data_IF_466924126010
#
_entry.id   IF_466924126010
#
_cell.length_a   1.000
_cell.length_b   1.000
_cell.length_c   1.000
_cell.angle_alpha   90.00
_cell.angle_beta   90.00
_cell.angle_gamma   90.00
#
_symmetry.space_group_name_H-M   'P 1'
#
loop_
_entity.id
_entity.type
_entity.pdbx_description
1 polymer ?
#
# COMPACT_ATOMS: atom_id res chain seq x y z
N UNK A 1 -1.44 15.14 16.80
CA UNK A 1 -1.14 14.05 15.44
C UNK A 1 -0.76 14.57 14.66
N UNK A 2 0.17 14.76 13.71
CA UNK A 2 0.50 14.70 12.33
C UNK A 2 -0.08 13.85 11.43
N UNK A 3 -0.80 14.31 10.51
CA UNK A 3 -1.03 13.28 9.94
C UNK A 3 -0.02 13.92 8.15
N UNK A 4 1.06 12.91 7.92
CA UNK A 4 2.01 13.28 6.31
C UNK A 4 1.69 12.48 5.55
N UNK A 5 0.56 12.95 4.67
CA UNK A 5 0.48 12.86 2.93
C UNK A 5 2.29 12.74 2.44
N UNK A 6 2.66 11.78 1.91
CA UNK A 6 4.00 11.86 1.11
C UNK A 6 4.13 10.85 0.04
N UNK A 7 4.02 11.59 -1.46
CA UNK A 7 4.88 10.47 -2.51
C UNK A 7 5.92 10.01 -2.21
N UNK A 8 6.60 8.81 -1.96
CA UNK A 8 7.97 8.73 -2.00
C UNK A 8 8.97 8.55 -3.35
N UNK A 9 9.91 9.28 -2.95
CA UNK A 9 11.07 9.12 -3.94
C UNK A 9 11.31 7.84 -4.64
N UNK A 10 11.18 7.50 -5.38
CA UNK A 10 12.45 6.01 -5.70
C UNK A 10 13.68 6.34 -5.40
N UNK A 11 14.34 5.65 -4.35
CA UNK A 11 16.08 5.63 -4.28
C UNK A 11 16.36 5.18 -5.69
N UNK A 12 15.95 5.00 -6.21
CA UNK A 12 17.22 4.30 -7.61
C UNK A 12 16.67 4.79 -8.69
N UNK A 13 16.49 5.85 -9.10
CA UNK A 13 16.79 6.56 -10.40
C UNK A 13 17.04 8.00 -10.10
N UNK A 14 18.99 8.26 -10.74
CA UNK A 14 19.02 9.45 -10.95
C UNK A 14 18.42 10.64 -12.16
N UNK A 15 17.12 9.99 -12.78
CA UNK A 15 16.44 10.60 -13.73
C UNK A 15 15.55 11.04 -13.38
N UNK A 16 15.63 12.34 -13.38
CA UNK A 16 14.18 13.70 -12.29
C UNK A 16 12.60 13.14 -13.13
N UNK A 17 11.85 12.73 -12.36
CA UNK A 17 10.51 12.40 -12.89
C UNK A 17 9.75 13.56 -12.85
N UNK A 18 9.91 14.59 -14.03
CA UNK A 18 8.86 15.36 -14.41
C UNK A 18 7.76 15.04 -15.02
N UNK A 19 6.80 14.75 -14.26
CA UNK A 19 5.40 14.57 -15.33
C UNK A 19 4.15 14.15 -14.94
N UNK A 20 3.24 13.45 -13.59
CA UNK A 20 2.48 13.37 -13.24
C UNK A 20 1.49 13.26 -11.72
N UNK A 21 2.65 13.43 -10.71
CA UNK A 21 1.84 14.14 -9.45
C UNK A 21 2.38 15.22 -8.83
N UNK A 22 2.52 16.16 -8.09
CA UNK A 22 2.78 17.22 -7.09
C UNK A 22 3.56 16.52 -6.44
N UNK A 23 4.94 17.30 -6.54
CA UNK A 23 5.94 16.72 -5.68
C UNK A 23 5.64 17.57 -4.53
N UNK A 24 5.03 17.43 -3.02
CA UNK A 24 4.79 18.09 -2.13
C UNK A 24 4.28 17.30 -0.83
N UNK A 25 4.81 17.64 0.14
CA UNK A 25 4.22 16.64 1.68
C UNK A 25 3.44 17.51 1.77
N UNK A 26 1.81 16.83 2.15
CA UNK A 26 0.64 17.83 2.92
C UNK A 26 0.79 17.45 4.61
N UNK A 27 0.79 18.59 5.27
CA UNK A 27 0.81 18.01 6.50
C UNK A 27 -0.50 18.54 7.31
N UNK A 28 -1.22 17.97 7.82
CA UNK A 28 -2.26 18.18 8.51
C UNK A 28 -1.89 18.18 10.21
N UNK A 29 -2.45 19.48 11.13
CA UNK A 29 -1.79 19.21 12.79
C UNK A 29 -2.74 19.11 13.71
N UNK A 30 -2.69 17.76 14.50
CA UNK A 30 -4.10 17.87 15.38
C UNK A 30 -3.55 18.23 16.64
N UNK A 31 -3.96 19.41 17.62
CA UNK A 31 -3.59 19.51 19.02
C UNK A 31 -4.01 18.53 20.09
N UNK A 32 -5.09 17.97 19.58
CA UNK A 32 -5.53 16.78 20.74
C UNK A 32 -4.42 15.75 21.32
N UNK A 33 -4.37 15.44 22.34
CA UNK A 33 -3.46 14.73 22.74
C UNK A 33 -4.05 12.77 22.52
N UNK A 34 -2.83 12.26 21.83
CA UNK A 34 -2.89 10.92 21.65
C UNK A 34 -3.64 10.14 22.52
N UNK A 35 -4.38 9.22 22.92
CA UNK A 35 -5.29 8.68 23.72
C UNK A 35 -4.77 7.36 24.07
N UNK A 36 -4.29 6.64 25.04
CA UNK A 36 -3.88 5.30 25.28
C UNK A 36 -4.60 4.51 25.74
N UNK A 37 -4.89 3.04 25.09
CA UNK A 37 -5.66 1.95 26.12
C UNK A 37 -5.18 1.89 27.47
N UNK A 38 -6.08 1.79 28.85
CA UNK A 38 -5.38 1.35 30.16
C UNK A 38 -5.14 -0.20 29.77
N UNK A 39 -3.72 0.00 30.24
CA UNK A 39 -3.56 -1.80 29.93
C UNK A 39 -2.71 -2.27 28.92
N UNK A 40 -2.45 -1.37 28.07
CA UNK A 40 -2.06 -1.60 26.58
C UNK A 40 -0.70 -1.13 26.92
N UNK A 41 0.34 -1.38 25.62
CA UNK A 41 1.72 -1.50 25.48
C UNK A 41 2.17 0.09 25.21
N UNK A 42 1.43 0.63 24.95
CA UNK A 42 1.60 1.92 23.91
C UNK A 42 2.05 2.86 25.15
N UNK A 43 3.10 3.95 25.79
CA UNK A 43 3.58 4.70 26.44
C UNK A 43 2.61 5.83 26.12
N UNK A 44 2.37 6.45 27.22
CA UNK A 44 1.62 7.98 27.26
C UNK A 44 2.87 8.97 26.02
N UNK A 45 2.29 9.78 25.02
CA UNK A 45 3.28 10.93 24.08
C UNK A 45 2.47 12.07 24.57
N UNK A 46 3.15 12.83 23.99
CA UNK A 46 2.91 14.23 23.76
C UNK A 46 2.19 14.52 22.51
N UNK A 47 3.46 13.97 21.56
CA UNK A 47 2.87 14.06 20.32
C UNK A 47 3.24 12.66 19.32
N UNK A 48 2.65 12.33 18.24
CA UNK A 48 2.26 10.77 17.39
C UNK A 48 2.52 11.89 15.94
N UNK A 49 3.20 11.40 15.37
CA UNK A 49 2.86 11.36 14.18
C UNK A 49 2.56 9.90 12.93
N UNK A 50 2.09 10.03 11.91
CA UNK A 50 1.61 9.23 11.14
C UNK A 50 1.15 9.75 9.81
N UNK A 51 2.24 8.68 9.21
CA UNK A 51 2.51 8.98 7.36
C UNK A 51 1.25 7.95 6.60
N UNK A 52 0.88 8.53 5.92
CA UNK A 52 -0.32 8.13 4.55
C UNK A 52 0.94 8.13 3.45
N UNK A 53 1.49 7.42 3.29
CA UNK A 53 2.29 7.40 1.76
C UNK A 53 1.46 6.28 0.52
N UNK A 54 1.28 6.41 -0.55
CA UNK A 54 1.07 5.67 -1.76
C UNK A 54 2.28 4.81 -1.87
N UNK A 55 2.62 3.61 -2.31
CA UNK A 55 4.01 3.48 -2.44
C UNK A 55 3.44 1.97 -3.52
N UNK A 56 4.62 1.74 -4.78
CA UNK A 56 4.48 0.68 -5.68
C UNK A 56 4.90 -0.28 -4.74
N UNK A 57 5.89 -0.72 -3.40
CA UNK A 57 6.04 -1.66 -3.09
C UNK A 57 5.06 -2.48 -2.22
N UNK A 58 3.60 -1.50 -2.30
CA UNK A 58 2.38 -2.29 -1.85
C UNK A 58 2.32 -3.64 -2.52
N UNK A 59 2.84 -3.22 -4.30
CA UNK A 59 2.56 -4.91 -4.85
C UNK A 59 2.65 -5.75 -4.60
N UNK A 60 4.36 -5.83 -4.16
CA UNK A 60 5.22 -7.20 -3.77
C UNK A 60 4.49 -7.57 -2.72
N UNK A 61 3.34 -7.23 -1.82
CA UNK A 61 2.21 -7.76 -0.66
C UNK A 61 1.66 -8.14 -1.28
N UNK A 62 0.62 -7.65 -2.34
CA UNK A 62 -0.21 -8.50 -3.21
C UNK A 62 0.33 -9.70 -3.85
N UNK A 63 1.50 -9.82 -4.55
CA UNK A 63 2.08 -10.96 -4.84
C UNK A 63 2.31 -11.60 -4.19
N UNK A 64 2.54 -11.46 -3.18
CA UNK A 64 2.85 -12.98 -1.74
C UNK A 64 1.54 -13.18 -1.19
N UNK A 65 0.53 -12.50 -1.05
CA UNK A 65 -0.95 -13.13 -1.06
C UNK A 65 -1.16 -13.97 -2.34
N UNK A 66 -1.29 -13.24 -3.24
CA UNK A 66 -1.52 -14.16 -4.56
C UNK A 66 -1.13 -15.51 -4.62
N UNK A 67 0.60 -15.58 -4.07
CA UNK A 67 1.47 -16.44 -4.03
C UNK A 67 1.05 -17.72 -3.28
N UNK A 68 0.10 -17.11 -1.75
CA UNK A 68 -0.45 -18.24 -1.14
C UNK A 68 -1.75 -18.71 -1.11
N UNK A 69 -2.54 -17.73 -1.98
CA UNK A 69 -3.75 -17.71 -2.35
C UNK A 69 -4.45 -18.73 -3.51
N UNK A 70 -2.98 -19.25 -4.42
CA UNK A 70 -2.96 -19.93 -5.73
C UNK A 70 -3.90 -21.48 -5.17
N UNK A 71 -4.80 -21.67 -6.07
CA UNK A 71 -5.12 -23.38 -5.74
C UNK A 71 -4.50 -23.93 -6.07
N UNK A 72 -3.94 -24.79 -4.83
CA UNK A 72 -3.02 -25.92 -4.68
C UNK A 72 -4.20 -27.24 -5.09
N UNK A 73 -3.65 -27.83 -6.51
CA UNK A 73 -4.30 -28.47 -7.08
C UNK A 73 -5.37 -29.49 -6.50
N UNK A 74 -5.02 -29.73 -5.05
CA UNK A 74 -5.55 -30.96 -4.52
C UNK A 74 -7.09 -30.28 -3.50
N UNK A 75 -7.33 -28.58 -3.75
CA UNK A 75 -8.19 -28.20 -2.67
C UNK A 75 -9.44 -27.28 -3.35
N UNK A 76 -9.42 -27.13 -4.87
CA UNK A 76 -10.32 -26.41 -6.11
C UNK A 76 -10.25 -27.19 -7.38
N UNK A 77 -11.68 -28.04 -7.36
CA UNK A 77 -12.23 -28.32 -8.43
C UNK A 77 -12.25 -27.35 -9.41
N UNK A 78 -12.37 -27.83 -10.54
CA UNK A 78 -12.11 -26.78 -12.00
C UNK A 78 -13.12 -25.25 -12.17
N UNK A 79 -14.53 -25.33 -11.39
CA UNK A 79 -15.81 -24.65 -11.43
C UNK A 79 -15.13 -23.60 -10.25
N UNK A 80 -14.37 -23.88 -8.77
CA UNK A 80 -14.12 -23.25 -7.62
C UNK A 80 -12.77 -22.45 -8.57
N UNK A 81 -12.59 -22.95 -9.23
CA UNK A 81 -10.91 -22.50 -10.18
C UNK A 81 -11.42 -21.31 -11.01
N UNK A 82 -12.28 -21.72 -11.64
CA UNK A 82 -12.88 -19.78 -12.26
C UNK A 82 -13.20 -19.21 -11.43
N UNK A 83 -14.32 -19.51 -10.28
CA UNK A 83 -14.82 -18.44 -9.45
C UNK A 83 -13.64 -17.37 -8.97
N UNK A 84 -12.75 -18.48 -8.37
CA UNK A 84 -10.91 -17.44 -7.87
C UNK A 84 -10.42 -17.13 -8.88
N UNK A 85 -10.36 -17.42 -10.21
CA UNK A 85 -9.73 -16.67 -11.17
C UNK A 85 -10.71 -15.23 -11.48
N UNK A 86 -12.01 -15.12 -11.56
CA UNK A 86 -13.13 -14.44 -11.44
C UNK A 86 -13.06 -13.51 -10.54
N UNK A 87 -12.38 -13.97 -9.10
CA UNK A 87 -12.39 -13.02 -8.26
C UNK A 87 -11.36 -11.86 -8.21
N UNK A 88 -10.13 -13.05 -8.00
CA UNK A 88 -8.92 -12.78 -8.34
C UNK A 88 -8.89 -11.46 -9.52
N UNK A 89 -9.41 -11.71 -10.48
CA UNK A 89 -9.02 -10.71 -11.73
C UNK A 89 -8.92 -9.21 -11.41
N UNK A 90 -9.09 -8.50 -10.22
CA UNK A 90 -9.42 -7.11 -9.58
C UNK A 90 -8.24 -6.84 -9.36
N UNK A 91 -7.54 -8.01 -8.67
CA UNK A 91 -5.92 -7.80 -7.93
C UNK A 91 -4.98 -8.19 -9.43
N UNK A 92 -5.27 -8.98 -10.42
CA UNK A 92 -4.51 -8.51 -11.51
C UNK A 92 -4.31 -7.68 -12.15
N UNK A 93 -5.58 -6.78 -12.17
CA UNK A 93 -5.70 -5.73 -12.93
C UNK A 93 -5.27 -4.68 -11.91
N UNK A 94 -5.22 -4.68 -10.95
CA UNK A 94 -4.14 -3.56 -9.25
C UNK A 94 -2.96 -3.87 -9.92
N UNK A 95 -2.18 -5.12 -9.87
CA UNK A 95 -0.98 -5.12 -10.04
C UNK A 95 -0.49 -4.68 -11.39
N UNK A 96 -1.42 -4.41 -12.77
CA UNK A 96 -1.21 -3.78 -14.18
C UNK A 96 -1.08 -2.63 -13.82
N UNK A 97 -2.17 -2.11 -13.34
CA UNK A 97 -2.36 -0.28 -12.68
C UNK A 97 -0.86 0.30 -11.84
N UNK A 98 -0.03 -0.99 -10.78
CA UNK A 98 1.20 -0.64 -10.54
C UNK A 98 2.27 -0.68 -11.65
N UNK A 99 2.27 -1.59 -12.77
CA UNK A 99 3.42 -1.81 -13.34
C UNK A 99 3.16 -1.18 -14.07
N UNK A 100 2.28 -0.11 -14.75
CA UNK A 100 1.97 0.63 -15.82
C UNK A 100 2.74 2.24 -15.19
N UNK A 101 2.40 2.34 -13.89
CA UNK A 101 2.34 4.07 -13.12
C UNK A 101 4.25 3.48 -13.28
N UNK A 102 4.73 2.27 -13.16
CA UNK A 102 6.15 2.47 -13.48
C UNK A 102 7.02 2.11 -14.45
N UNK A 103 6.06 2.39 -15.46
CA UNK A 103 6.67 2.48 -16.48
C UNK A 103 6.88 3.94 -17.51
N UNK A 104 6.43 4.66 -16.92
CA UNK A 104 5.80 5.73 -17.56
C UNK A 104 6.80 7.18 -16.30
N UNK A 105 8.05 6.31 -16.16
CA UNK A 105 8.97 6.83 -15.05
C UNK A 105 10.14 6.73 -15.74
#
# INVERSE_FOLDING_TARGET
MVLIYGVPKNQHSSHEQEGLYPTGFKSRISYQRPTVVPGGDFAKTKHVVCMISNNRTVSDVFNRIDHKCMPTENLYTGMKVKVWKKVNSACDDLEKDYEEVGQDA
#
